data_IF_581941297107
#
_entry.id   IF_581941297107
#
_cell.length_a   1.000
_cell.length_b   1.000
_cell.length_c   1.000
_cell.angle_alpha   90.00
_cell.angle_beta   90.00
_cell.angle_gamma   90.00
#
_symmetry.space_group_name_H-M   'P 1'
#
loop_
_entity.id
_entity.type
_entity.pdbx_description
1 polymer ?
#
# COMPACT_ATOMS: atom_id res chain seq x y z
N UNK A 1 -45.35 6.79 -85.21
CA UNK A 1 -43.80 6.74 -85.97
C UNK A 1 -43.12 7.73 -84.62
N UNK A 2 -42.58 7.02 -83.74
CA UNK A 2 -41.87 7.09 -82.41
C UNK A 2 -41.72 6.20 -81.56
N UNK A 3 -40.20 5.25 -81.17
CA UNK A 3 -39.94 4.24 -80.56
C UNK A 3 -39.71 4.88 -79.61
N UNK A 4 -39.86 4.86 -78.18
CA UNK A 4 -39.53 5.12 -76.71
C UNK A 4 -38.86 4.13 -76.42
N UNK A 5 -37.29 3.81 -76.35
CA UNK A 5 -36.48 2.98 -75.82
C UNK A 5 -36.49 3.26 -74.48
N UNK A 6 -37.22 2.39 -73.50
CA UNK A 6 -36.93 2.62 -71.61
C UNK A 6 -35.43 1.58 -71.76
N UNK A 7 -34.49 2.29 -70.81
CA UNK A 7 -33.26 2.15 -70.33
C UNK A 7 -33.56 2.07 -69.00
N UNK A 8 -33.82 0.82 -68.31
CA UNK A 8 -33.58 0.57 -66.65
C UNK A 8 -32.23 0.56 -66.51
N UNK A 9 -32.10 1.07 -65.59
CA UNK A 9 -30.85 2.11 -64.72
C UNK A 9 -30.82 1.03 -63.84
N UNK A 10 -30.06 -0.24 -63.40
CA UNK A 10 -29.44 -0.76 -62.21
C UNK A 10 -29.34 -0.20 -61.59
N UNK A 11 -29.33 0.49 -60.19
CA UNK A 11 -28.86 0.42 -59.20
C UNK A 11 -28.15 -0.46 -58.42
N UNK A 12 -26.55 -0.86 -58.39
CA UNK A 12 -26.33 -1.92 -57.18
C UNK A 12 -25.80 -1.33 -56.26
N UNK A 13 -27.03 -1.05 -55.07
CA UNK A 13 -26.60 -1.00 -53.24
C UNK A 13 -25.65 -1.78 -53.05
N UNK A 14 -24.81 -1.18 -53.31
CA UNK A 14 -23.15 -2.25 -52.24
C UNK A 14 -23.63 -1.24 -50.55
N UNK A 15 -24.22 -2.31 -49.99
CA UNK A 15 -24.05 -1.93 -48.66
C UNK A 15 -22.50 -2.21 -47.79
N UNK A 16 -22.71 -1.87 -47.47
CA UNK A 16 -20.93 -1.67 -46.94
C UNK A 16 -20.90 -2.05 -45.28
N UNK A 17 -21.20 -3.29 -45.00
CA UNK A 17 -21.38 -3.80 -43.30
C UNK A 17 -20.47 -3.26 -42.76
N UNK A 18 -20.11 -2.26 -42.10
CA UNK A 18 -19.13 -1.71 -41.60
C UNK A 18 -19.20 -2.35 -40.11
N UNK A 19 -18.10 -3.61 -40.40
CA UNK A 19 -19.01 -4.08 -38.40
C UNK A 19 -17.72 -3.61 -37.69
N UNK A 20 -18.46 -3.17 -36.83
CA UNK A 20 -17.66 -2.22 -35.76
C UNK A 20 -17.09 -2.89 -34.79
N UNK A 21 -15.48 -3.04 -35.42
CA UNK A 21 -14.30 -3.31 -34.41
C UNK A 21 -14.66 -2.69 -33.00
N UNK A 22 -15.54 -3.25 -32.26
CA UNK A 22 -15.10 -2.69 -30.71
C UNK A 22 -13.73 -2.85 -30.17
N UNK A 23 -13.02 -1.72 -30.57
CA UNK A 23 -11.43 -1.86 -29.96
C UNK A 23 -11.59 -1.97 -28.67
N UNK A 24 -11.98 -3.06 -28.08
CA UNK A 24 -11.41 -3.24 -26.56
C UNK A 24 -10.20 -2.70 -25.81
N UNK A 25 -10.11 -1.40 -25.54
CA UNK A 25 -9.06 -1.23 -25.34
C UNK A 25 -8.35 -2.26 -24.08
N UNK A 26 -7.38 -2.26 -24.26
CA UNK A 26 -6.28 -3.52 -23.18
C UNK A 26 -6.49 -3.50 -21.97
N UNK A 27 -6.99 -3.95 -20.74
CA UNK A 27 -7.32 -3.97 -19.64
C UNK A 27 -6.09 -3.33 -18.77
N UNK A 28 -5.58 -2.96 -17.68
CA UNK A 28 -4.43 -3.05 -17.16
C UNK A 28 -3.48 -4.33 -17.00
N UNK A 29 -4.10 -5.30 -16.75
CA UNK A 29 -3.41 -6.52 -16.78
C UNK A 29 -2.34 -6.76 -18.27
N UNK A 30 -3.48 -6.92 -19.29
CA UNK A 30 -3.10 -6.92 -20.46
C UNK A 30 -1.81 -6.03 -20.77
N UNK A 31 -1.93 -4.67 -20.77
CA UNK A 31 -0.61 -3.43 -21.13
C UNK A 31 0.39 -4.15 -19.90
N UNK A 32 0.17 -4.36 -18.70
CA UNK A 32 1.51 -5.07 -17.97
C UNK A 32 2.16 -5.95 -18.43
N UNK A 33 1.04 -7.02 -18.91
CA UNK A 33 1.82 -8.54 -19.69
C UNK A 33 2.60 -8.01 -20.76
N UNK A 34 1.80 -7.44 -22.13
CA UNK A 34 2.32 -6.72 -22.77
C UNK A 34 3.82 -5.89 -23.15
N UNK A 35 3.88 -5.01 -22.02
CA UNK A 35 4.90 -4.14 -21.43
C UNK A 35 5.72 -5.11 -20.94
N UNK A 36 5.77 -6.06 -20.68
CA UNK A 36 6.56 -7.05 -19.91
C UNK A 36 6.88 -6.59 -18.53
N UNK A 37 6.69 -5.55 -17.42
CA UNK A 37 6.61 -4.43 -16.71
C UNK A 37 5.40 -4.53 -15.76
N UNK A 38 5.27 -4.53 -14.64
CA UNK A 38 4.62 -4.02 -13.51
C UNK A 38 5.25 -3.09 -12.98
N UNK A 39 4.81 -1.46 -13.05
CA UNK A 39 5.44 -0.58 -12.34
C UNK A 39 4.28 0.21 -11.17
N UNK A 40 5.37 0.39 -10.26
CA UNK A 40 4.77 0.52 -8.58
C UNK A 40 5.15 1.67 -7.85
N UNK A 41 4.32 2.19 -6.91
CA UNK A 41 4.38 3.17 -6.77
C UNK A 41 4.67 2.89 -5.04
N UNK A 42 5.85 3.58 -4.37
CA UNK A 42 6.00 2.82 -2.81
C UNK A 42 6.84 4.52 -2.38
N UNK A 43 7.09 4.70 -0.94
CA UNK A 43 7.94 5.23 -0.24
C UNK A 43 9.04 4.12 0.13
N UNK A 44 10.52 4.54 0.20
CA UNK A 44 11.79 3.79 0.41
C UNK A 44 12.21 4.28 1.60
N UNK A 45 11.07 4.31 2.99
CA UNK A 45 11.81 5.06 4.22
C UNK A 45 10.82 4.44 5.26
N UNK A 46 10.32 2.97 4.93
CA UNK A 46 9.43 2.09 5.86
C UNK A 46 9.53 0.59 6.03
N UNK A 47 10.87 0.84 6.91
CA UNK A 47 11.42 -0.55 7.01
C UNK A 47 10.34 -1.50 7.56
N UNK A 48 9.82 -2.44 7.70
CA UNK A 48 10.86 -3.57 7.07
C UNK A 48 10.50 -3.69 5.70
N UNK A 49 9.51 -2.71 5.21
CA UNK A 49 8.63 -2.81 4.12
C UNK A 49 9.60 -2.72 2.18
N UNK A 50 9.75 -1.45 2.86
CA UNK A 50 10.35 -0.88 1.85
C UNK A 50 11.38 -0.22 2.06
N UNK A 51 13.06 -0.35 2.31
CA UNK A 51 13.97 0.70 2.36
C UNK A 51 15.35 0.94 1.97
N UNK A 52 15.84 1.20 1.82
CA UNK A 52 17.30 1.63 1.21
C UNK A 52 18.68 0.98 2.28
N UNK A 53 18.99 -0.14 2.11
CA UNK A 53 20.50 -0.65 2.48
C UNK A 53 21.60 -0.96 1.78
N UNK A 54 22.35 -0.11 1.89
CA UNK A 54 23.90 -0.06 1.33
C UNK A 54 23.42 0.43 0.03
N UNK A 55 22.77 1.10 -0.15
CA UNK A 55 22.56 2.03 -0.97
C UNK A 55 21.75 0.98 -2.20
N UNK A 56 21.22 -0.12 -1.90
CA UNK A 56 20.27 -1.03 -2.66
C UNK A 56 19.05 -0.82 -2.11
N UNK A 57 17.81 -1.08 -2.81
CA UNK A 57 16.20 -1.25 -2.05
C UNK A 57 16.47 -2.53 -1.28
N UNK A 58 16.05 -2.83 -0.27
CA UNK A 58 15.44 -4.15 0.33
C UNK A 58 14.40 -3.87 1.33
N UNK A 59 13.69 -5.14 1.65
CA UNK A 59 12.38 -5.25 2.19
C UNK A 59 11.93 -6.26 1.73
N UNK A 60 10.29 -6.48 2.36
CA UNK A 60 9.53 -7.47 2.43
C UNK A 60 8.83 -7.04 0.89
N UNK A 61 8.57 -6.01 0.37
CA UNK A 61 8.22 -5.84 -1.00
C UNK A 61 8.79 -5.94 -1.93
N UNK A 62 9.80 -5.40 -1.92
CA UNK A 62 10.64 -6.06 -2.96
C UNK A 62 10.81 -7.79 -3.12
N UNK A 63 10.80 -8.61 -1.62
CA UNK A 63 11.12 -9.51 -2.26
C UNK A 63 9.77 -10.26 -2.60
N UNK A 64 8.58 -9.87 -2.26
CA UNK A 64 7.10 -10.45 -2.41
C UNK A 64 7.02 -9.84 -3.83
N UNK A 65 6.89 -9.04 -4.13
CA UNK A 65 7.27 -8.27 -5.83
C UNK A 65 7.96 -8.78 -6.80
N UNK A 66 9.32 -9.49 -6.24
CA UNK A 66 10.11 -10.20 -7.69
C UNK A 66 9.39 -11.68 -7.14
N UNK A 67 8.94 -12.28 -6.13
CA UNK A 67 7.90 -13.64 -6.48
C UNK A 67 6.68 -13.37 -7.60
N UNK A 68 6.34 -12.48 -7.03
CA UNK A 68 4.78 -11.92 -7.38
C UNK A 68 4.93 -11.85 -9.08
N UNK A 69 5.78 -11.08 -9.46
CA UNK A 69 6.20 -10.43 -10.84
C UNK A 69 6.60 -12.17 -11.49
N UNK A 70 7.54 -12.93 -10.94
CA UNK A 70 8.23 -14.11 -11.48
C UNK A 70 6.74 -15.09 -11.80
N UNK A 71 5.49 -15.27 -10.86
CA UNK A 71 4.66 -15.81 -10.92
C UNK A 71 3.53 -15.17 -12.25
N UNK A 72 3.27 -13.63 -12.25
CA UNK A 72 3.06 -13.27 -13.51
C UNK A 72 3.79 -12.70 -14.84
N UNK A 73 4.65 -13.37 -14.96
CA UNK A 73 5.59 -13.51 -16.07
C UNK A 73 6.15 -12.29 -15.95
N UNK A 74 6.24 -11.17 -15.40
CA UNK A 74 6.56 -9.56 -16.01
C UNK A 74 7.79 -9.19 -14.62
N UNK A 75 8.70 -8.31 -15.28
CA UNK A 75 9.39 -7.71 -14.21
C UNK A 75 8.47 -6.60 -13.31
N UNK A 76 8.90 -6.34 -12.32
CA UNK A 76 8.48 -4.86 -11.29
C UNK A 76 9.46 -4.15 -11.06
N UNK A 77 9.08 -2.62 -11.65
CA UNK A 77 9.73 -1.52 -11.59
C UNK A 77 9.59 -0.54 -10.02
N UNK A 78 10.06 -0.71 -9.27
CA UNK A 78 9.57 0.52 -8.43
C UNK A 78 9.75 1.96 -8.19
N UNK A 79 8.79 2.86 -8.15
CA UNK A 79 9.16 4.38 -7.97
C UNK A 79 9.20 4.87 -6.53
N UNK A 80 9.68 5.68 -6.43
CA UNK A 80 10.81 6.24 -4.73
C UNK A 80 9.63 7.64 -4.81
N UNK A 81 8.87 7.93 -4.02
CA UNK A 81 8.00 9.11 -3.63
C UNK A 81 7.84 9.33 -2.38
N UNK A 82 7.79 10.75 -1.78
CA UNK A 82 7.12 11.13 -0.72
C UNK A 82 5.70 9.98 -0.56
N UNK A 83 5.39 9.81 0.85
CA UNK A 83 4.33 9.26 1.38
C UNK A 83 3.12 9.94 0.58
N UNK A 84 2.95 10.92 0.94
CA UNK A 84 1.87 11.93 0.45
C UNK A 84 1.67 11.91 -1.03
N UNK A 85 2.79 11.80 -1.84
CA UNK A 85 2.96 11.89 -2.89
C UNK A 85 2.24 10.78 -3.94
N UNK A 86 2.40 9.58 -3.22
CA UNK A 86 1.89 8.31 -3.64
C UNK A 86 0.57 7.99 -4.40
N UNK A 87 -0.36 8.22 -3.38
CA UNK A 87 -1.82 8.02 -3.70
C UNK A 87 -2.34 9.05 -4.72
N UNK A 88 -1.58 10.60 -4.72
CA UNK A 88 -1.83 11.38 -6.03
C UNK A 88 -1.05 10.65 -7.30
N UNK A 89 0.04 10.29 -7.02
CA UNK A 89 0.64 9.58 -8.27
C UNK A 89 -0.05 8.44 -8.74
N UNK A 90 -0.86 7.31 -8.10
CA UNK A 90 -1.67 6.56 -8.58
C UNK A 90 -3.26 7.16 -9.36
N UNK A 91 -3.37 8.11 -8.77
CA UNK A 91 -4.75 8.68 -8.67
C UNK A 91 -4.24 9.52 -10.61
N UNK A 92 -3.71 9.97 -10.83
CA UNK A 92 -2.60 10.21 -11.86
C UNK A 92 -1.92 9.40 -12.95
N UNK A 93 -2.24 8.48 -12.72
CA UNK A 93 -1.72 7.27 -13.35
C UNK A 93 -0.33 7.08 -13.80
N UNK A 94 0.54 7.58 -12.88
CA UNK A 94 2.31 7.48 -12.91
C UNK A 94 2.78 5.97 -13.06
N UNK A 95 2.02 5.41 -12.25
CA UNK A 95 2.49 3.71 -12.07
C UNK A 95 0.60 3.07 -12.28
N UNK A 96 0.88 1.58 -12.06
CA UNK A 96 -0.01 0.99 -11.86
C UNK A 96 -0.67 0.34 -10.70
N UNK A 97 0.04 0.39 -9.77
CA UNK A 97 -0.19 -0.22 -8.04
C UNK A 97 0.43 0.80 -7.18
N UNK A 98 -0.23 0.69 -6.13
CA UNK A 98 0.67 0.87 -4.99
C UNK A 98 1.47 -0.33 -4.23
N UNK A 99 3.03 -0.05 -4.13
CA UNK A 99 3.46 -1.56 -3.66
C UNK A 99 3.78 -0.72 -2.02
N UNK A 100 3.55 0.26 -1.89
CA UNK A 100 4.18 0.91 0.02
C UNK A 100 2.54 0.51 0.37
N UNK A 101 2.97 -0.30 1.80
CA UNK A 101 1.75 -1.16 2.50
C UNK A 101 0.85 -0.52 2.63
N UNK A 102 -0.06 -0.13 2.60
CA UNK A 102 -1.38 0.97 2.55
C UNK A 102 -2.45 0.21 3.50
N UNK A 103 -2.27 1.34 4.61
CA UNK A 103 -3.44 0.81 5.94
C UNK A 103 -4.74 0.75 5.24
N UNK A 104 -5.43 -0.53 5.38
CA UNK A 104 -7.15 -0.44 4.93
C UNK A 104 -8.13 0.00 5.48
N UNK A 105 -8.71 1.49 5.04
CA UNK A 105 -9.44 2.24 5.75
C UNK A 105 -10.75 2.25 4.78
N UNK A 106 -11.94 2.34 5.91
CA UNK A 106 -13.21 2.83 4.48
C UNK A 106 -13.09 3.94 3.68
N UNK A 107 -12.50 4.66 3.95
CA UNK A 107 -12.42 6.00 3.06
C UNK A 107 -11.68 5.43 2.03
N UNK A 108 -10.34 4.85 1.97
CA UNK A 108 -9.34 4.37 1.43
C UNK A 108 -10.24 2.99 0.74
N UNK A 109 -10.91 2.20 0.88
CA UNK A 109 -12.08 1.44 -0.19
C UNK A 109 -12.96 1.96 -0.92
N UNK A 110 -13.59 2.71 -0.57
CA UNK A 110 -14.22 3.96 -1.46
C UNK A 110 -13.26 4.17 -2.79
N UNK A 111 -12.22 4.86 -3.01
CA UNK A 111 -11.49 4.91 -3.86
C UNK A 111 -10.46 4.18 -4.47
N UNK A 112 -9.87 3.15 -3.75
CA UNK A 112 -9.10 2.28 -3.91
C UNK A 112 -9.52 0.88 -3.95
N UNK A 113 -9.33 -0.16 -5.37
CA UNK A 113 -9.36 -1.62 -5.12
C UNK A 113 -8.12 -2.12 -4.07
N UNK A 114 -8.32 -2.93 -3.16
CA UNK A 114 -6.97 -3.86 -2.56
C UNK A 114 -6.69 -5.14 -2.68
N UNK A 115 -5.70 -5.51 -2.63
CA UNK A 115 -5.45 -6.53 -2.47
C UNK A 115 -6.18 -7.59 -1.37
N UNK A 116 -6.11 -8.76 -1.24
CA UNK A 116 -5.74 -9.62 0.17
C UNK A 116 -4.76 -8.91 0.85
N UNK A 117 -4.86 -9.27 2.49
CA UNK A 117 -4.07 -8.40 3.35
C UNK A 117 -2.64 -9.22 3.27
N UNK A 118 -1.27 -8.29 3.84
CA UNK A 118 0.03 -8.72 3.55
C UNK A 118 0.53 -8.84 5.00
N UNK A 119 0.58 -7.80 5.87
CA UNK A 119 0.48 -7.83 7.19
C UNK A 119 -0.56 -7.42 8.35
N UNK A 120 -0.20 -7.68 9.27
CA UNK A 120 -0.93 -6.49 10.39
C UNK A 120 -0.69 -4.73 10.22
N UNK A 121 -1.41 -3.85 10.42
CA UNK A 121 -1.13 -2.72 10.27
C UNK A 121 -1.67 -1.94 11.50
N UNK A 122 -2.03 -2.87 12.60
CA UNK A 122 -2.62 -2.31 14.42
C UNK A 122 -1.65 -0.96 14.66
N UNK A 123 -1.73 0.24 14.92
CA UNK A 123 -0.94 1.32 15.46
C UNK A 123 -1.03 1.24 16.88
N UNK A 124 0.45 1.17 16.52
CA UNK A 124 1.16 1.61 18.05
C UNK A 124 1.92 2.75 18.26
N UNK A 125 2.98 2.50 19.85
CA UNK A 125 3.41 3.43 19.89
C UNK A 125 5.02 3.08 19.82
N UNK A 126 6.11 3.82 20.04
CA UNK A 126 7.57 3.82 19.86
C UNK A 126 7.92 5.48 20.68
N UNK A 127 8.59 4.49 22.08
CA UNK A 127 9.02 5.26 23.05
C UNK A 127 10.78 4.94 22.40
N UNK A 128 11.35 6.72 23.53
CA UNK A 128 13.03 5.89 23.91
C UNK A 128 12.82 4.96 24.88
N UNK A 129 13.48 3.86 24.56
CA UNK A 129 13.97 2.48 25.73
C UNK A 129 14.40 2.76 27.14
N UNK A 130 14.94 4.02 27.68
CA UNK A 130 14.79 3.85 29.01
C UNK A 130 13.82 5.57 29.35
N UNK A 131 12.78 5.21 28.59
CA UNK A 131 11.62 6.82 29.04
C UNK A 131 11.34 5.81 29.99
N UNK A 132 10.96 5.84 31.04
CA UNK A 132 10.35 5.08 32.23
C UNK A 132 8.53 5.78 32.32
N UNK A 133 8.42 7.30 31.73
CA UNK A 133 7.38 8.28 31.60
C UNK A 133 6.04 7.62 30.62
N UNK A 134 6.29 6.17 29.75
CA UNK A 134 5.45 5.98 28.96
C UNK A 134 5.18 4.55 29.28
N UNK A 135 4.52 3.49 29.82
CA UNK A 135 4.18 2.52 29.55
C UNK A 135 3.34 2.01 29.44
N UNK A 136 2.02 2.92 28.78
CA UNK A 136 0.96 2.38 28.12
C UNK A 136 0.33 3.69 27.40
N UNK A 137 0.01 3.50 25.91
CA UNK A 137 -0.54 4.06 25.33
C UNK A 137 -1.33 5.57 25.81
N UNK A 138 -2.06 5.60 26.85
CA UNK A 138 -2.55 6.63 27.44
C UNK A 138 -1.36 7.53 28.10
N UNK A 139 -0.48 7.25 28.23
CA UNK A 139 0.82 8.04 29.00
C UNK A 139 1.37 8.96 28.24
N UNK A 140 0.55 8.80 26.79
CA UNK A 140 0.83 10.18 25.90
C UNK A 140 0.25 11.53 26.07
N UNK A 141 -0.64 11.50 27.43
CA UNK A 141 -1.29 12.73 27.46
C UNK A 141 -0.90 13.94 28.00
N UNK A 142 -0.83 14.68 27.41
CA UNK A 142 0.46 16.26 27.66
C UNK A 142 1.61 16.16 27.28
N UNK A 143 1.57 15.02 26.47
CA UNK A 143 3.18 14.88 25.48
C UNK A 143 3.17 15.10 23.89
N UNK A 144 4.67 15.00 23.83
CA UNK A 144 4.17 15.63 21.66
C UNK A 144 4.59 13.99 21.21
N UNK A 145 4.13 14.06 20.45
CA UNK A 145 3.88 12.70 19.54
C UNK A 145 4.00 12.76 18.20
N UNK A 146 5.15 12.03 17.54
CA UNK A 146 5.36 12.53 16.20
C UNK A 146 4.36 11.25 15.16
N UNK A 147 3.92 11.75 14.14
CA UNK A 147 3.68 10.63 13.24
C UNK A 147 3.59 11.10 11.35
N UNK A 148 3.94 10.48 10.55
CA UNK A 148 4.05 10.64 9.44
C UNK A 148 2.82 11.37 8.47
N UNK A 149 2.77 12.70 8.09
CA UNK A 149 1.93 13.35 7.29
C UNK A 149 1.30 12.55 6.40
N UNK A 150 0.05 12.44 6.41
CA UNK A 150 -0.82 11.82 5.49
C UNK A 150 -1.37 10.67 5.35
N UNK A 151 -0.63 9.54 6.91
CA UNK A 151 -1.04 8.21 7.13
C UNK A 151 -2.17 7.83 7.62
N UNK A 152 -2.47 7.02 7.55
CA UNK A 152 -3.78 6.35 8.34
C UNK A 152 -3.10 6.11 9.98
N UNK A 153 -2.08 5.87 10.36
CA UNK A 153 -1.68 6.31 11.40
C UNK A 153 -1.30 8.07 12.03
N UNK A 154 -1.28 8.86 11.48
CA UNK A 154 -1.58 10.23 11.63
C UNK A 154 -3.42 10.25 12.09
N UNK A 155 -3.74 9.86 11.23
CA UNK A 155 -5.32 10.07 11.43
C UNK A 155 -5.58 9.22 12.67
N UNK A 156 -5.52 8.41 13.00
CA UNK A 156 -5.54 7.34 14.47
C UNK A 156 -4.89 7.94 15.60
N UNK A 157 -3.64 8.44 15.31
CA UNK A 157 -3.24 9.11 16.49
C UNK A 157 -4.22 10.52 16.97
N UNK A 158 -4.84 11.34 15.88
CA UNK A 158 -5.35 12.79 15.91
C UNK A 158 -6.48 12.48 16.89
N UNK A 159 -7.39 11.25 16.20
CA UNK A 159 -8.67 10.94 16.87
C UNK A 159 -8.22 10.10 18.41
N UNK A 160 -7.06 9.65 18.10
CA UNK A 160 -6.93 9.29 19.97
C UNK A 160 -6.56 9.67 20.80
N UNK A 161 -6.25 11.16 20.02
CA UNK A 161 -5.41 12.36 21.35
C UNK A 161 -7.04 12.81 21.80
N UNK A 162 -7.60 12.97 21.01
CA UNK A 162 -8.93 13.66 21.58
C UNK A 162 -9.65 13.30 22.40
N UNK A 163 -9.29 11.88 22.68
CA UNK A 163 -10.31 11.01 24.08
C UNK A 163 -9.71 11.42 25.15
N UNK A 164 -7.59 11.90 25.54
CA UNK A 164 -6.74 12.06 26.19
C UNK A 164 -6.73 13.72 27.21
N UNK A 165 -7.00 13.44 28.37
CA UNK A 165 -6.78 14.88 29.26
C UNK A 165 -5.51 14.81 30.18
N UNK A 166 -4.44 15.83 29.89
CA UNK A 166 -4.62 16.75 29.20
C UNK A 166 -4.54 16.22 27.27
N UNK A 167 -4.50 17.30 26.66
CA UNK A 167 -4.40 16.99 24.92
C UNK A 167 -3.20 16.35 24.55
N UNK A 168 -2.60 16.30 23.80
CA UNK A 168 -1.64 15.18 22.81
C UNK A 168 -1.25 16.44 22.02
N UNK A 169 -0.07 17.01 22.08
CA UNK A 169 0.54 17.78 20.85
C UNK A 169 0.97 16.56 19.56
N UNK A 170 0.63 16.61 18.16
CA UNK A 170 0.85 15.58 17.32
C UNK A 170 1.54 16.39 16.42
N UNK A 171 3.06 15.98 16.06
CA UNK A 171 3.94 16.81 15.32
C UNK A 171 3.72 15.91 14.06
N UNK A 172 3.72 16.77 12.93
CA UNK A 172 3.79 15.76 11.13
C UNK A 172 5.07 15.47 10.61
N UNK A 173 5.66 14.78 10.11
CA UNK A 173 6.60 14.63 9.79
C UNK A 173 6.45 14.33 8.17
N UNK A 174 7.56 14.87 7.05
CA UNK A 174 7.54 13.90 5.86
C UNK A 174 7.52 12.81 5.90
N UNK A 175 8.62 12.25 6.65
CA UNK A 175 9.26 10.38 6.31
C UNK A 175 9.27 10.07 8.08
N UNK A 176 9.22 9.14 8.17
CA UNK A 176 9.28 8.10 9.32
C UNK A 176 10.70 8.41 10.14
N UNK A 177 11.99 8.35 9.08
CA UNK A 177 13.15 8.44 9.62
C UNK A 177 13.24 9.72 10.60
N UNK A 178 12.79 10.65 9.68
CA UNK A 178 13.08 12.06 10.69
C UNK A 178 12.23 12.20 12.38
N UNK A 179 11.14 11.49 11.62
CA UNK A 179 10.20 11.42 13.16
C UNK A 179 11.24 10.44 14.55
N UNK A 180 12.08 9.72 13.94
CA UNK A 180 12.64 8.51 14.86
C UNK A 180 13.93 9.02 15.44
N UNK A 181 14.25 9.81 14.13
CA UNK A 181 15.87 11.37 14.84
C UNK A 181 15.66 11.82 15.50
N UNK A 182 14.48 12.36 15.52
CA UNK A 182 13.76 13.77 16.57
C UNK A 182 13.02 12.89 18.03
N UNK A 183 12.85 11.71 18.07
CA UNK A 183 12.47 11.10 19.18
C UNK A 183 13.79 10.64 19.48
N UNK A 184 14.54 9.72 18.89
CA UNK A 184 16.07 9.46 19.69
C UNK A 184 16.86 10.89 20.10
N UNK A 185 16.66 11.83 19.72
CA UNK A 185 17.49 12.85 20.18
C UNK A 185 16.45 13.77 20.90
N UNK A 186 14.91 13.28 21.94
CA UNK A 186 14.58 13.69 23.03
C UNK A 186 13.59 15.10 22.57
N UNK A 187 13.87 14.99 21.47
CA UNK A 187 12.51 16.46 20.47
C UNK A 187 11.06 16.13 21.06
N UNK A 188 10.92 14.02 20.60
CA UNK A 188 9.53 14.00 20.61
C UNK A 188 9.44 12.79 21.88
N UNK A 189 8.10 12.48 22.44
CA UNK A 189 7.92 11.83 23.74
C UNK A 189 7.86 10.46 23.07
N UNK A 190 7.03 9.93 22.29
CA UNK A 190 6.62 9.13 20.91
C UNK A 190 6.14 9.09 19.62
N UNK A 191 6.58 8.24 18.94
CA UNK A 191 6.22 8.22 17.98
C UNK A 191 4.69 7.22 17.43
N UNK A 192 3.89 7.55 16.28
CA UNK A 192 3.04 6.51 16.26
C UNK A 192 3.33 6.00 15.42
N UNK A 193 3.14 4.91 14.81
CA UNK A 193 3.16 4.17 13.43
C UNK A 193 2.78 2.37 13.98
N UNK A 194 2.62 1.69 12.82
CA UNK A 194 2.38 0.15 12.40
C UNK A 194 3.18 -0.54 13.56
N UNK A 195 2.03 -1.32 14.42
CA UNK A 195 3.44 -2.06 15.28
C UNK A 195 4.42 -2.96 14.36
N UNK A 196 4.40 -3.80 13.30
CA UNK A 196 5.32 -3.94 12.53
C UNK A 196 6.50 -3.25 12.27
N UNK A 197 6.16 -2.38 11.71
CA UNK A 197 7.04 -0.80 11.68
C UNK A 197 8.07 -1.14 12.41
N UNK A 198 6.94 -0.28 13.51
CA UNK A 198 7.97 0.37 14.87
C UNK A 198 8.48 -1.10 16.00
N UNK A 199 8.35 -2.33 15.52
CA UNK A 199 8.72 -3.35 16.17
C UNK A 199 10.26 -3.70 15.73
N UNK A 200 10.20 -4.02 14.19
CA UNK A 200 11.40 -3.85 13.23
C UNK A 200 12.45 -2.61 14.01
N UNK A 201 12.08 -1.45 14.23
CA UNK A 201 12.80 -0.58 14.63
C UNK A 201 13.45 -0.12 15.76
N UNK A 202 12.50 -0.88 16.73
CA UNK A 202 12.71 -0.98 18.47
C UNK A 202 13.68 -2.53 18.42
N UNK A 203 14.00 -3.35 17.30
CA UNK A 203 14.73 -4.51 17.21
C UNK A 203 15.92 -4.18 17.04
N UNK A 204 16.19 -3.38 15.90
CA UNK A 204 17.14 -2.86 15.00
C UNK A 204 17.93 -1.69 15.97
N UNK A 205 17.55 -1.23 17.48
CA UNK A 205 18.57 0.09 17.84
C UNK A 205 17.62 -0.12 20.05
N UNK A 206 17.83 -1.51 19.71
CA UNK A 206 17.27 -1.75 21.23
C UNK A 206 17.40 -1.01 22.31
N UNK A 207 18.53 -0.42 22.22
CA UNK A 207 19.23 0.64 23.43
C UNK A 207 18.52 1.74 23.20
N UNK A 208 17.77 2.05 22.21
CA UNK A 208 17.26 3.70 21.66
C UNK A 208 15.76 3.70 21.58
N UNK A 209 15.44 2.70 21.23
CA UNK A 209 13.73 2.62 21.01
C UNK A 209 13.28 1.34 22.02
N UNK A 210 12.06 1.31 22.13
CA UNK A 210 11.20 0.13 22.99
C UNK A 210 9.88 0.90 22.57
N UNK A 211 8.69 -0.47 22.42
CA UNK A 211 7.66 -0.47 21.57
C UNK A 211 6.76 -0.41 23.18
N UNK A 212 5.82 0.20 23.27
CA UNK A 212 4.38 0.70 23.99
C UNK A 212 3.69 -0.43 23.77
N UNK A 213 3.31 -0.97 24.91
CA UNK A 213 2.19 -2.00 24.64
C UNK A 213 1.31 -1.57 25.79
N UNK A 214 -0.09 -2.45 25.59
CA UNK A 214 -0.89 -2.57 24.53
C UNK A 214 -1.01 -1.74 23.49
N UNK A 215 -0.92 -1.94 21.98
CA UNK A 215 -0.99 -0.95 21.33
C UNK A 215 -2.58 -0.33 21.18
N UNK A 216 -2.72 1.35 20.75
CA UNK A 216 -3.97 1.68 20.79
C UNK A 216 -4.80 1.77 19.32
N UNK A 217 -4.12 1.51 18.83
CA UNK A 217 -5.42 0.98 17.69
C UNK A 217 -6.15 -0.05 17.33
N UNK A 218 -7.22 -0.42 16.42
CA UNK A 218 -8.08 -1.51 15.92
C UNK A 218 -6.97 -2.16 15.19
N UNK A 219 -7.28 -3.44 15.41
CA UNK A 219 -7.06 -4.40 14.38
C UNK A 219 -7.11 -3.91 12.86
N UNK A 220 -6.03 -4.01 12.31
CA UNK A 220 -6.56 -3.51 10.48
C UNK A 220 -5.28 -4.05 9.85
N UNK A 221 -5.24 -3.97 8.54
CA UNK A 221 -4.34 -4.65 8.00
C UNK A 221 -3.71 -3.75 7.05
N UNK A 222 -2.81 -4.31 6.24
CA UNK A 222 -1.57 -3.79 5.35
C UNK A 222 -2.06 -4.31 3.82
N UNK A 223 -2.22 -3.91 2.94
CA UNK A 223 -2.39 -4.74 1.52
C UNK A 223 -2.00 -3.54 0.42
N UNK A 224 -2.01 -4.25 -0.26
CA UNK A 224 -1.40 -2.95 -1.70
C UNK A 224 -3.02 -2.29 -2.54
N UNK A 225 -2.65 -1.90 -3.48
CA UNK A 225 -3.88 -1.16 -3.92
C UNK A 225 -3.55 -0.66 -5.55
N UNK A 226 -4.80 -0.65 -6.15
CA UNK A 226 -4.61 0.08 -7.17
C UNK A 226 -6.19 0.61 -7.37
N UNK A 227 -5.80 1.51 -8.50
CA UNK A 227 -7.64 2.58 -8.82
C UNK A 227 -8.08 1.57 -8.76
N UNK A 228 -9.47 2.23 -8.41
CA UNK A 228 -11.11 1.38 -8.25
C UNK A 228 -11.75 1.73 -9.68
N UNK A 229 -11.55 0.87 -10.55
CA UNK A 229 -11.88 1.35 -12.10
C UNK A 229 -12.06 -0.33 -12.67
N UNK A 230 -12.71 -0.43 -13.95
CA UNK A 230 -12.96 -1.47 -14.51
C UNK A 230 -11.50 -1.85 -15.17
N UNK A 231 -11.26 -1.23 -15.53
CA UNK A 231 -9.85 -1.62 -16.11
C UNK A 231 -8.63 -2.06 -15.29
N UNK A 232 -8.59 -1.49 -13.97
CA UNK A 232 -7.47 -2.53 -13.02
C UNK A 232 -8.35 -3.65 -12.54
N UNK A 233 -9.07 -3.85 -12.45
CA UNK A 233 -9.82 -5.38 -12.00
C UNK A 233 -9.00 -6.50 -12.41
N UNK A 234 -8.80 -6.79 -13.80
CA UNK A 234 -7.43 -7.96 -14.18
C UNK A 234 -6.33 -8.09 -13.56
N UNK A 235 -5.75 -6.78 -13.02
CA UNK A 235 -4.84 -6.59 -12.52
C UNK A 235 -4.69 -7.09 -10.86
N UNK A 236 -6.14 -6.83 -10.26
CA UNK A 236 -6.39 -6.89 -8.63
C UNK A 236 -6.32 -8.71 -8.99
N UNK A 237 -7.18 -9.02 -9.78
CA UNK A 237 -6.96 -10.47 -9.34
C UNK A 237 -6.31 -11.18 -9.80
N UNK A 238 -5.25 -10.95 -10.57
CA UNK A 238 -3.88 -11.54 -11.19
C UNK A 238 -3.05 -12.02 -10.13
N UNK A 239 -3.15 -10.60 -9.09
CA UNK A 239 -2.15 -10.22 -8.04
C UNK A 239 -2.88 -11.23 -6.85
N UNK A 240 -3.44 -11.11 -6.86
CA UNK A 240 -4.68 -11.90 -5.50
C UNK A 240 -3.79 -13.39 -5.60
N UNK A 241 -4.23 -13.71 -7.11
CA UNK A 241 -4.23 -15.49 -7.83
C UNK A 241 -2.90 -15.72 -7.25
N UNK A 242 -1.77 -14.77 -7.66
CA UNK A 242 -0.05 -14.72 -7.09
C UNK A 242 0.18 -14.76 -5.56
N UNK A 243 -0.03 -13.87 -5.04
CA UNK A 243 -0.41 -13.94 -3.30
C UNK A 243 -0.91 -15.59 -3.15
N UNK A 244 -2.24 -15.53 -3.49
CA UNK A 244 -2.93 -17.11 -2.89
C UNK A 244 -1.76 -18.27 -3.34
N UNK A 245 -0.92 -18.00 -4.76
CA UNK A 245 0.05 -19.32 -4.99
C UNK A 245 1.05 -19.19 -3.80
N UNK A 246 1.55 -18.23 -3.26
CA UNK A 246 2.74 -17.96 -2.75
C UNK A 246 2.11 -18.36 -0.86
N UNK A 247 1.21 -18.01 -0.67
CA UNK A 247 0.50 -18.54 0.42
C UNK A 247 0.35 -20.18 0.41
N UNK A 248 0.13 -20.58 -0.60
CA UNK A 248 -0.08 -22.59 -0.87
C UNK A 248 1.21 -22.95 -1.00
N UNK A 249 2.06 -22.64 -1.02
CA UNK A 249 3.47 -23.07 -1.36
C UNK A 249 4.59 -22.96 -0.32
N UNK A 250 4.00 -22.15 0.89
CA UNK A 250 4.58 -21.35 2.14
C UNK A 250 5.85 -20.18 1.90
N UNK A 251 5.85 -19.61 0.70
CA UNK A 251 6.92 -18.76 0.45
C UNK A 251 6.51 -17.60 1.24
N UNK A 252 5.42 -17.24 0.96
CA UNK A 252 4.52 -15.69 1.75
C UNK A 252 5.38 -15.71 3.05
N UNK A 253 4.91 -17.01 3.82
CA UNK A 253 5.53 -17.21 5.14
C UNK A 253 6.65 -17.55 5.24
N UNK A 254 7.43 -17.84 4.33
CA UNK A 254 9.10 -17.60 4.35
C UNK A 254 9.69 -16.26 4.51
N UNK A 255 8.79 -15.07 3.33
CA UNK A 255 9.49 -14.07 3.56
C UNK A 255 8.59 -13.24 4.62
N UNK A 256 7.78 -13.25 5.13
CA UNK A 256 6.74 -13.00 7.00
C UNK A 256 8.35 -13.55 7.72
N UNK A 257 8.32 -14.72 7.81
CA UNK A 257 9.64 -14.71 9.16
C UNK A 257 10.97 -14.03 8.86
N UNK A 258 11.15 -13.98 7.85
CA UNK A 258 12.48 -13.43 7.31
C UNK A 258 12.39 -11.90 7.75
N UNK A 259 11.36 -10.92 7.20
CA UNK A 259 11.31 -9.56 7.45
C UNK A 259 10.73 -9.26 8.90
N UNK A 260 9.82 -10.28 9.46
CA UNK A 260 8.68 -9.34 10.72
C UNK A 260 9.19 -10.54 11.75
N UNK A 261 10.64 -11.58 11.72
CA UNK A 261 10.78 -12.50 12.36
C UNK A 261 9.57 -13.38 12.57
N UNK A 262 8.30 -13.43 11.92
CA UNK A 262 6.99 -14.85 12.44
C UNK A 262 6.58 -14.29 11.37
N UNK A 263 5.50 -15.84 10.80
CA UNK A 263 4.73 -15.57 10.20
C UNK A 263 3.45 -15.70 10.66
N UNK A 264 2.62 -14.71 9.82
CA UNK A 264 1.34 -14.73 10.79
C UNK A 264 -0.26 -15.40 9.92
N UNK A 265 -1.24 -16.19 10.18
CA UNK A 265 -2.11 -15.66 9.53
C UNK A 265 -2.90 -14.71 9.42
N UNK A 266 -3.01 -14.79 7.77
CA UNK A 266 -3.99 -13.48 7.54
C UNK A 266 -5.27 -13.69 6.74
N UNK A 267 -6.11 -13.06 6.86
CA UNK A 267 -7.58 -13.63 6.46
C UNK A 267 -7.17 -13.92 4.90
N UNK A 268 -8.22 -14.70 4.17
CA UNK A 268 -7.97 -14.98 2.78
C UNK A 268 -8.26 -14.04 1.74
N UNK A 269 -9.71 -12.98 2.32
CA UNK A 269 -9.82 -11.74 2.05
C UNK A 269 -9.91 -10.84 2.77
N UNK A 270 -9.89 -9.53 1.97
CA UNK A 270 -9.60 -7.86 3.15
C UNK A 270 -11.31 -8.22 4.06
N UNK A 271 -11.03 -8.48 5.33
CA UNK A 271 -12.20 -8.10 5.84
C UNK A 271 -12.48 -6.53 6.02
N UNK A 272 -13.80 -6.24 6.23
CA UNK A 272 -13.94 -5.03 6.37
C UNK A 272 -13.32 -4.47 7.48
N UNK A 273 -12.96 -2.71 7.04
CA UNK A 273 -11.95 -2.34 8.14
C UNK A 273 -12.84 -1.34 9.24
N UNK A 274 -12.05 -1.44 10.37
CA UNK A 274 -12.40 -1.15 11.22
C UNK A 274 -12.81 0.75 11.70
N UNK A 275 -12.28 1.14 10.42
CA UNK A 275 -12.23 2.61 10.49
C UNK A 275 -12.50 3.30 9.24
#
# INVERSE_FOLDING_TARGET
MNTIRHWKRYLLAVMFAAGSVSAHADDLLSRVKKQGELSVGTEMQFAPFDFIENGQQAGFNKDLFAAVGKIMGVKVRFIDLPWDSVLPGLDAGKFDMVAGPLTVTKARMERYAFTSPIADATDALLKRAKDASITKSADIAGKTVGAQKSSAQNAQLKSYAETLKPGVTVREYVDNNQAYADLAAGRLNAVANSLTNIAYVAKQRPNVFAVVQPAFGSAVYFAYCMRKDADSQSLNAAFNDALATLGKNGELASLQKKWFGVAVDLPATMPAPAY
#
